data_IF_754635004783
#
_entry.id   IF_754635004783
#
_cell.length_a   1.000
_cell.length_b   1.000
_cell.length_c   1.000
_cell.angle_alpha   90.00
_cell.angle_beta   90.00
_cell.angle_gamma   90.00
#
_symmetry.space_group_name_H-M   'P 1'
#
loop_
_entity.id
_entity.type
_entity.pdbx_description
1 polymer ?
#
# COMPACT_ATOMS: atom_id res chain seq x y z
N UNK A 1 -1.06 -41.22 21.18
CA UNK A 1 -2.83 -40.94 20.91
C UNK A 1 -3.05 -40.42 20.12
N UNK A 2 -3.94 -40.59 19.09
CA UNK A 2 -3.59 -39.22 18.09
C UNK A 2 -5.14 -38.53 18.63
N UNK A 3 -4.85 -37.46 18.88
CA UNK A 3 -5.77 -36.41 19.05
C UNK A 3 -7.01 -36.64 17.80
N UNK A 4 -8.08 -36.60 17.77
CA UNK A 4 -9.10 -37.13 16.88
C UNK A 4 -9.59 -35.59 16.24
N UNK A 5 -8.76 -35.21 15.51
CA UNK A 5 -9.55 -33.80 14.60
C UNK A 5 -10.37 -34.35 13.80
N UNK A 6 -11.36 -33.81 14.15
CA UNK A 6 -12.88 -33.88 13.12
C UNK A 6 -14.12 -33.63 14.31
N UNK A 7 -14.63 -32.29 13.97
CA UNK A 7 -16.23 -32.15 14.63
C UNK A 7 -16.09 -30.57 14.14
N UNK A 8 -15.36 -30.05 13.14
CA UNK A 8 -16.13 -28.83 11.93
C UNK A 8 -17.63 -29.16 11.80
N UNK A 9 -18.54 -29.62 13.10
CA UNK A 9 -20.41 -29.20 12.97
C UNK A 9 -20.28 -27.80 13.29
N UNK A 10 -20.85 -26.83 12.05
CA UNK A 10 -20.71 -25.37 12.51
C UNK A 10 -22.39 -25.35 13.06
N UNK A 11 -21.81 -25.32 14.53
CA UNK A 11 -22.55 -24.92 15.15
C UNK A 11 -23.84 -23.78 15.38
N UNK A 12 -22.70 -22.56 14.49
CA UNK A 12 -23.56 -21.44 14.30
C UNK A 12 -22.81 -21.32 12.90
N UNK A 13 -23.70 -20.61 11.89
CA UNK A 13 -23.27 -19.93 10.75
C UNK A 13 -23.68 -18.19 10.42
N UNK A 14 -22.97 -17.73 10.16
CA UNK A 14 -22.81 -16.36 10.10
C UNK A 14 -22.52 -16.04 8.32
N UNK A 15 -23.77 -15.71 8.05
CA UNK A 15 -23.42 -15.54 6.41
C UNK A 15 -23.74 -14.03 5.89
N UNK A 16 -23.19 -13.30 5.35
CA UNK A 16 -22.93 -12.00 4.76
C UNK A 16 -23.48 -11.39 3.46
N UNK A 17 -24.47 -11.12 2.93
CA UNK A 17 -25.21 -10.74 2.20
C UNK A 17 -24.35 -10.01 1.27
N UNK A 18 -23.00 -9.89 0.52
CA UNK A 18 -22.57 -9.34 -0.21
C UNK A 18 -21.60 -10.25 -1.22
N UNK A 19 -21.54 -10.01 -2.79
CA UNK A 19 -20.74 -10.47 -3.42
C UNK A 19 -19.23 -11.04 -2.80
N UNK A 20 -18.36 -12.20 -3.57
CA UNK A 20 -17.42 -12.60 -3.05
C UNK A 20 -16.14 -11.49 -2.79
N UNK A 21 -15.39 -10.98 -2.37
CA UNK A 21 -14.62 -9.99 -1.77
C UNK A 21 -15.09 -8.55 -1.91
N UNK A 22 -16.48 -8.22 -1.84
CA UNK A 22 -17.12 -7.05 -1.69
C UNK A 22 -16.15 -6.20 -0.58
N UNK A 23 -15.88 -5.45 -0.72
CA UNK A 23 -15.47 -4.18 0.20
C UNK A 23 -16.41 -2.99 0.65
N UNK A 24 -16.98 -2.91 1.75
CA UNK A 24 -17.67 -1.99 2.31
C UNK A 24 -16.93 -0.63 2.54
N UNK A 25 -17.57 0.36 2.84
CA UNK A 25 -16.87 1.54 3.11
C UNK A 25 -17.57 2.05 4.46
N UNK A 26 -16.62 3.10 5.14
CA UNK A 26 -17.42 3.09 6.44
C UNK A 26 -18.67 4.15 6.25
N UNK A 27 -19.55 3.40 6.86
CA UNK A 27 -20.91 4.15 6.76
C UNK A 27 -22.05 3.33 6.11
N UNK A 28 -21.77 2.36 5.06
CA UNK A 28 -21.95 1.32 5.09
C UNK A 28 -22.99 0.42 5.66
N UNK A 29 -24.21 -0.09 5.27
CA UNK A 29 -24.91 -1.21 6.42
C UNK A 29 -24.78 -2.49 5.41
N UNK A 30 -24.04 -3.98 6.65
CA UNK A 30 -23.84 -4.78 5.99
C UNK A 30 -24.96 -5.49 6.95
N UNK A 31 -25.42 -6.21 5.80
CA UNK A 31 -26.90 -7.00 6.07
C UNK A 31 -26.61 -8.58 5.60
N UNK A 32 -27.03 -9.45 6.54
CA UNK A 32 -26.89 -10.71 6.42
C UNK A 32 -27.95 -11.61 7.24
N UNK A 33 -27.66 -12.90 7.49
CA UNK A 33 -27.77 -13.63 8.54
C UNK A 33 -27.67 -14.24 9.33
N UNK A 34 -27.74 -15.49 10.00
CA UNK A 34 -27.26 -16.25 11.13
C UNK A 34 -28.35 -17.45 11.09
N UNK A 35 -27.21 -18.37 11.08
CA UNK A 35 -28.23 -19.83 10.87
C UNK A 35 -27.74 -20.70 12.06
N UNK A 36 -28.68 -21.43 12.66
CA UNK A 36 -28.36 -22.75 13.75
C UNK A 36 -29.25 -23.19 13.16
N UNK A 37 -27.95 -24.19 12.60
CA UNK A 37 -28.44 -25.97 11.33
C UNK A 37 -28.72 -27.04 12.53
N UNK A 38 -28.04 -27.06 13.64
CA UNK A 38 -28.27 -28.21 14.51
C UNK A 38 -29.48 -27.77 15.75
N UNK A 39 -29.75 -28.70 16.12
CA UNK A 39 -31.14 -29.20 16.96
C UNK A 39 -30.85 -28.21 18.48
N UNK A 40 -31.34 -27.42 18.52
CA UNK A 40 -31.63 -27.28 20.19
C UNK A 40 -33.05 -27.09 20.99
N UNK A 41 -33.23 -27.26 21.92
CA UNK A 41 -34.49 -27.46 23.18
C UNK A 41 -33.62 -26.81 24.01
N UNK A 42 -33.99 -25.14 24.48
CA UNK A 42 -33.85 -24.57 25.35
C UNK A 42 -34.96 -23.82 25.97
N UNK A 43 -35.21 -23.12 27.20
CA UNK A 43 -36.07 -22.45 28.13
C UNK A 43 -35.50 -21.16 27.62
N UNK A 44 -34.23 -20.98 27.36
CA UNK A 44 -33.35 -19.55 27.69
C UNK A 44 -32.19 -19.51 26.74
N UNK A 45 -32.83 -18.74 25.36
CA UNK A 45 -31.26 -18.21 25.06
C UNK A 45 -31.20 -16.70 24.31
N UNK A 46 -30.05 -16.33 23.94
CA UNK A 46 -29.90 -15.45 23.93
C UNK A 46 -28.78 -15.23 22.19
N UNK A 47 -28.82 -14.43 21.16
CA UNK A 47 -28.34 -14.09 20.15
C UNK A 47 -27.94 -12.93 20.15
N UNK A 48 -26.24 -12.66 19.76
CA UNK A 48 -26.69 -11.44 19.47
C UNK A 48 -25.43 -11.31 18.58
N UNK A 49 -25.35 -10.33 17.77
CA UNK A 49 -24.10 -9.85 16.90
C UNK A 49 -23.47 -8.39 17.68
N UNK A 50 -22.24 -8.44 17.45
CA UNK A 50 -21.24 -7.31 16.82
C UNK A 50 -20.48 -7.43 15.73
N UNK A 51 -20.20 -5.60 15.46
CA UNK A 51 -19.02 -5.78 14.07
C UNK A 51 -17.71 -5.39 15.58
N UNK A 52 -16.95 -5.92 15.55
CA UNK A 52 -15.77 -5.76 16.20
C UNK A 52 -14.22 -5.53 14.85
N UNK A 53 -13.80 -4.67 15.85
CA UNK A 53 -11.77 -4.03 15.14
C UNK A 53 -11.16 -4.52 15.62
N UNK A 54 -10.43 -4.88 15.67
CA UNK A 54 -8.91 -5.23 16.17
C UNK A 54 -7.38 -4.70 14.74
N UNK A 55 -7.00 -3.31 15.60
CA UNK A 55 -5.44 -3.27 15.15
C UNK A 55 -4.81 -3.54 15.69
N UNK A 56 -3.64 -4.09 15.25
CA UNK A 56 -2.84 -4.93 15.86
C UNK A 56 -1.26 -4.19 15.54
N UNK A 57 -0.73 -4.53 16.33
CA UNK A 57 0.93 -3.96 16.29
C UNK A 57 1.95 -4.91 17.30
N UNK A 58 2.48 -5.26 16.24
CA UNK A 58 4.12 -6.21 16.63
C UNK A 58 5.13 -6.10 16.65
N UNK A 59 5.87 -5.57 17.48
CA UNK A 59 7.56 -5.45 17.68
C UNK A 59 8.45 -6.44 17.97
N UNK A 60 9.75 -6.61 17.18
CA UNK A 60 10.65 -7.39 17.52
C UNK A 60 11.65 -6.87 17.10
N UNK A 61 12.80 -6.93 18.79
CA UNK A 61 13.79 -6.27 18.06
C UNK A 61 15.12 -7.10 17.91
N UNK A 62 15.64 -6.55 16.98
CA UNK A 62 16.91 -7.15 15.91
C UNK A 62 18.16 -7.90 17.50
N UNK A 63 18.75 -8.92 17.13
CA UNK A 63 19.52 -9.45 18.11
C UNK A 63 20.61 -8.66 18.54
N UNK A 64 21.10 -8.51 17.16
CA UNK A 64 22.25 -7.17 17.56
C UNK A 64 21.88 -6.02 18.87
N UNK A 65 20.81 -5.27 18.52
CA UNK A 65 20.54 -4.23 19.81
C UNK A 65 20.62 -5.23 20.98
N UNK A 66 19.84 -6.34 21.21
CA UNK A 66 19.46 -7.09 22.82
C UNK A 66 21.07 -7.29 23.01
N UNK A 67 22.07 -7.70 22.10
CA UNK A 67 23.36 -7.95 22.71
C UNK A 67 24.01 -6.92 23.25
N UNK A 68 23.99 -5.99 23.00
CA UNK A 68 24.35 -4.45 23.48
C UNK A 68 23.95 -3.62 25.08
N UNK A 69 22.53 -4.29 24.97
CA UNK A 69 21.90 -3.50 26.28
C UNK A 69 21.91 -4.97 27.26
N UNK A 70 23.06 -6.08 27.53
CA UNK A 70 23.02 -7.33 28.58
C UNK A 70 23.33 -7.00 29.88
N UNK A 71 23.31 -6.02 30.22
CA UNK A 71 23.20 -5.31 31.63
C UNK A 71 21.61 -5.26 32.46
N UNK A 72 20.97 -5.69 31.51
CA UNK A 72 19.05 -5.76 32.44
C UNK A 72 18.78 -7.55 31.57
N UNK A 73 18.04 -7.84 33.04
CA UNK A 73 17.89 -9.43 32.87
C UNK A 73 16.29 -9.51 32.39
N UNK A 74 15.70 -8.52 31.20
CA UNK A 74 14.45 -8.53 31.00
C UNK A 74 14.66 -8.85 29.45
N UNK A 75 13.95 -10.12 29.56
CA UNK A 75 13.83 -10.67 27.99
C UNK A 75 13.02 -9.60 27.28
N UNK A 76 13.77 -9.57 26.14
CA UNK A 76 13.56 -8.57 25.36
C UNK A 76 12.27 -9.49 24.26
N UNK A 77 11.15 -9.76 24.78
CA UNK A 77 10.13 -10.31 23.51
C UNK A 77 9.65 -9.24 22.65
N UNK A 78 8.58 -9.80 22.01
CA UNK A 78 7.62 -9.71 21.42
C UNK A 78 6.58 -8.58 22.41
N UNK A 79 6.82 -7.31 21.60
CA UNK A 79 5.73 -6.16 22.14
C UNK A 79 4.30 -6.30 21.51
N UNK A 80 3.56 -6.93 21.74
CA UNK A 80 2.30 -6.80 20.63
C UNK A 80 1.74 -5.71 21.54
N UNK A 81 0.29 -5.28 20.65
CA UNK A 81 -0.34 -4.04 20.72
C UNK A 81 -1.35 -4.63 20.16
N UNK A 82 -2.48 -4.06 21.26
CA UNK A 82 -3.61 -4.47 20.35
C UNK A 82 -5.18 -3.87 21.10
N UNK A 83 -5.67 -2.39 19.59
CA UNK A 83 -6.21 -0.79 19.82
C UNK A 83 -7.92 -1.99 19.05
N UNK A 84 -8.34 -1.82 19.86
CA UNK A 84 -9.97 -1.51 19.61
C UNK A 84 -10.67 -0.30 19.13
N UNK A 85 -10.50 0.16 17.48
CA UNK A 85 -11.25 1.13 16.84
C UNK A 85 -12.64 1.46 17.39
N UNK A 86 -13.54 0.46 17.43
CA UNK A 86 -14.68 0.29 17.90
C UNK A 86 -15.02 -0.51 19.23
N UNK A 87 -15.86 0.09 20.10
CA UNK A 87 -16.68 -0.72 21.43
C UNK A 87 -17.60 -1.73 20.42
N UNK A 88 -17.45 -2.84 20.56
CA UNK A 88 -18.47 -3.52 20.37
C UNK A 88 -19.83 -3.22 21.08
N UNK A 89 -20.75 -2.74 20.49
CA UNK A 89 -21.83 -3.26 21.06
C UNK A 89 -22.57 -4.12 20.60
N UNK A 90 -23.10 -5.14 21.36
CA UNK A 90 -23.84 -6.17 20.64
C UNK A 90 -24.93 -6.05 20.67
N UNK A 91 -25.95 -6.00 19.02
CA UNK A 91 -27.28 -5.80 19.49
C UNK A 91 -27.86 -7.29 19.31
N UNK A 92 -28.94 -7.30 20.32
CA UNK A 92 -29.97 -8.76 20.29
C UNK A 92 -30.67 -9.06 19.17
N UNK A 93 -30.30 -10.16 18.04
CA UNK A 93 -31.20 -10.82 17.37
C UNK A 93 -31.96 -11.19 17.77
N UNK A 94 -32.34 -12.37 18.98
CA UNK A 94 -33.31 -12.85 19.81
C UNK A 94 -32.68 -13.43 21.60
N UNK A 95 -34.38 -13.06 22.14
CA UNK A 95 -33.84 -13.31 23.45
C UNK A 95 -35.02 -14.36 23.69
N UNK A 96 -35.25 -15.45 24.54
CA UNK A 96 -36.35 -15.96 24.92
C UNK A 96 -36.34 -17.35 24.58
N UNK A 97 -36.57 -18.29 25.04
CA UNK A 97 -37.51 -20.22 24.58
C UNK A 97 -36.86 -20.33 23.10
N UNK A 98 -35.93 -21.31 22.99
CA UNK A 98 -35.48 -21.78 21.56
C UNK A 98 -35.62 -23.03 21.38
N UNK A 99 -36.56 -23.16 20.16
CA UNK A 99 -36.87 -24.53 20.07
C UNK A 99 -36.31 -25.12 18.60
N UNK A 100 -35.34 -25.52 17.92
CA UNK A 100 -34.93 -26.32 16.62
C UNK A 100 -35.17 -27.32 17.13
N UNK A 101 -36.14 -28.22 16.27
CA UNK A 101 -36.13 -29.67 16.01
C UNK A 101 -35.07 -30.35 15.26
N UNK A 102 -34.81 -31.89 15.56
CA UNK A 102 -34.15 -32.40 14.76
C UNK A 102 -34.42 -32.63 13.54
N UNK A 103 -35.95 -32.74 13.12
CA UNK A 103 -36.39 -32.80 11.54
C UNK A 103 -36.65 -31.72 11.08
N UNK A 104 -35.59 -30.58 11.61
CA UNK A 104 -35.65 -29.16 11.06
C UNK A 104 -34.63 -28.81 10.30
N UNK A 105 -34.91 -29.10 8.51
CA UNK A 105 -34.12 -28.84 7.61
C UNK A 105 -33.38 -27.46 7.03
N UNK A 106 -34.04 -26.62 7.48
CA UNK A 106 -33.56 -25.04 7.49
C UNK A 106 -33.13 -24.36 8.77
N UNK A 107 -33.16 -25.08 9.78
CA UNK A 107 -32.46 -24.70 11.21
C UNK A 107 -32.97 -23.66 12.00
N UNK A 108 -32.93 -22.57 12.53
CA UNK A 108 -33.00 -21.14 13.27
C UNK A 108 -32.60 -20.26 12.25
N UNK A 109 -32.99 -19.58 12.10
CA UNK A 109 -32.41 -18.53 10.94
C UNK A 109 -32.65 -16.86 11.80
N UNK A 110 -31.79 -15.93 12.34
CA UNK A 110 -31.85 -14.54 12.23
C UNK A 110 -31.57 -13.54 11.49
N UNK A 111 -31.85 -12.44 10.89
CA UNK A 111 -32.10 -11.48 10.17
C UNK A 111 -31.12 -10.48 10.45
N UNK A 112 -30.23 -9.92 10.13
CA UNK A 112 -29.49 -8.75 10.49
C UNK A 112 -29.11 -7.08 9.84
N UNK A 113 -29.03 -6.39 10.29
CA UNK A 113 -28.49 -5.19 9.42
C UNK A 113 -27.79 -4.31 10.49
N UNK A 114 -26.15 -4.21 10.33
CA UNK A 114 -25.27 -3.48 11.26
C UNK A 114 -24.80 -2.31 10.46
N UNK A 115 -24.88 -1.26 11.27
CA UNK A 115 -24.25 0.00 10.16
C UNK A 115 -22.76 -0.08 10.78
N UNK A 116 -21.90 0.33 9.63
CA UNK A 116 -20.19 0.26 9.95
C UNK A 116 -20.24 2.03 10.31
N UNK A 117 -19.73 1.96 11.66
CA UNK A 117 -19.47 3.85 11.85
C UNK A 117 -18.08 4.48 10.86
N UNK A 118 -18.44 5.46 11.04
CA UNK A 118 -17.97 6.11 10.12
C UNK A 118 -16.46 6.72 10.39
N UNK A 119 -16.72 7.10 12.25
CA UNK A 119 -15.73 6.91 13.15
C UNK A 119 -14.92 6.66 13.89
N UNK A 120 -14.08 6.29 14.51
CA UNK A 120 -13.77 5.25 15.72
C UNK A 120 -14.51 5.57 16.86
N UNK A 121 -14.63 5.15 18.01
CA UNK A 121 -15.35 5.83 19.29
C UNK A 121 -14.33 6.31 20.22
N UNK A 122 -15.49 7.07 20.79
CA UNK A 122 -14.76 7.94 22.11
C UNK A 122 -13.61 6.87 23.07
N UNK A 123 -13.72 5.90 23.47
CA UNK A 123 -13.39 5.02 23.69
C UNK A 123 -11.88 4.71 24.01
N UNK A 124 -11.37 5.03 22.32
CA UNK A 124 -10.05 4.72 21.99
C UNK A 124 -9.60 5.66 22.46
N UNK A 125 -9.94 6.94 22.55
CA UNK A 125 -9.13 7.99 22.35
C UNK A 125 -9.12 8.11 23.67
N UNK A 126 -9.73 7.98 24.72
CA UNK A 126 -9.47 8.01 26.24
C UNK A 126 -8.71 7.50 26.75
N UNK A 127 -8.45 6.22 26.23
CA UNK A 127 -7.29 5.06 27.02
C UNK A 127 -6.10 5.31 26.44
N UNK A 128 -5.90 6.21 25.93
CA UNK A 128 -3.62 6.10 25.51
C UNK A 128 -3.79 7.70 25.46
N UNK A 129 -2.46 7.67 25.68
CA UNK A 129 -1.04 8.89 25.60
C UNK A 129 -1.52 9.71 24.64
N UNK A 130 -0.75 10.59 24.38
CA UNK A 130 -0.75 11.64 23.17
C UNK A 130 0.23 11.29 22.64
N UNK A 131 1.79 10.76 23.07
CA UNK A 131 2.92 10.10 22.92
C UNK A 131 3.06 8.99 22.24
N UNK A 132 2.13 8.18 22.51
CA UNK A 132 1.83 6.75 21.77
C UNK A 132 0.21 6.88 20.29
N UNK A 133 0.55 7.94 19.97
CA UNK A 133 -0.39 8.02 18.76
C UNK A 133 0.11 9.08 17.65
N UNK A 134 0.17 8.77 16.40
CA UNK A 134 0.35 9.87 15.44
C UNK A 134 -0.32 11.18 14.27
N UNK A 135 -1.69 10.50 15.63
CA UNK A 135 -2.96 11.50 15.12
C UNK A 135 -3.17 12.34 16.69
N UNK A 136 -3.88 13.34 16.60
CA UNK A 136 -4.07 14.05 18.01
C UNK A 136 -5.26 13.55 18.59
N UNK A 137 -5.28 13.06 20.04
CA UNK A 137 -6.52 12.69 20.61
C UNK A 137 -7.47 13.59 21.01
N UNK A 138 -7.11 14.82 20.37
CA UNK A 138 -8.41 15.54 20.90
C UNK A 138 -9.75 15.93 19.55
N UNK A 139 -10.76 15.81 20.56
CA UNK A 139 -12.09 15.74 19.75
C UNK A 139 -12.22 16.66 18.90
N UNK A 140 -11.64 17.84 18.45
CA UNK A 140 -11.91 18.94 17.92
C UNK A 140 -11.15 18.93 16.52
N UNK A 141 -10.60 17.45 16.44
CA UNK A 141 -9.75 17.34 14.95
C UNK A 141 -10.43 16.08 14.28
N UNK A 142 -11.87 16.22 13.82
CA UNK A 142 -12.73 15.22 13.26
C UNK A 142 -12.04 14.87 12.33
N UNK A 143 -11.23 15.45 11.40
CA UNK A 143 -10.61 15.08 10.16
C UNK A 143 -9.59 13.94 10.41
N UNK A 144 -9.20 13.72 11.57
CA UNK A 144 -8.01 12.68 11.65
C UNK A 144 -8.66 11.46 12.71
N UNK A 145 -9.71 11.82 12.59
CA UNK A 145 -10.48 10.77 13.33
C UNK A 145 -11.50 9.74 12.39
N UNK A 146 -10.89 9.18 11.34
CA UNK A 146 -11.83 8.72 10.12
C UNK A 146 -11.19 7.13 10.09
N UNK A 147 -12.45 6.37 10.69
CA UNK A 147 -12.32 4.60 10.39
C UNK A 147 -11.20 4.35 9.46
N UNK A 148 -10.29 4.08 9.46
CA UNK A 148 -9.03 3.55 8.65
C UNK A 148 -10.11 1.92 7.79
N UNK A 149 -9.10 1.90 6.53
CA UNK A 149 -9.52 0.62 5.73
C UNK A 149 -8.65 -0.54 6.69
N UNK A 150 -9.02 -1.64 6.14
CA UNK A 150 -8.56 -2.79 6.47
C UNK A 150 -7.57 -3.28 5.10
N UNK A 151 -6.21 -3.04 6.93
CA UNK A 151 -4.60 -2.79 6.48
C UNK A 151 -3.68 -4.19 6.97
N UNK A 152 -2.89 -4.80 6.33
CA UNK A 152 -1.81 -5.59 6.93
C UNK A 152 -0.64 -5.04 5.73
N UNK A 153 0.60 -5.46 6.73
CA UNK A 153 2.07 -4.90 6.31
C UNK A 153 2.88 -5.68 7.79
N UNK A 154 4.24 -5.78 7.03
CA UNK A 154 4.88 -6.59 7.90
C UNK A 154 6.63 -6.52 7.27
N UNK A 155 7.21 -5.88 7.87
CA UNK A 155 9.12 -6.32 7.42
C UNK A 155 9.80 -5.80 8.43
N UNK A 156 11.33 -6.50 8.06
CA UNK A 156 12.37 -6.05 8.25
C UNK A 156 12.74 -4.91 8.43
N UNK A 157 13.63 -3.80 9.47
CA UNK A 157 14.28 -3.14 9.51
C UNK A 157 15.56 -3.38 9.78
N UNK A 158 16.16 -1.87 10.17
CA UNK A 158 17.73 -2.21 10.67
C UNK A 158 17.52 -2.62 12.64
N UNK A 159 16.10 -1.93 12.58
CA UNK A 159 16.53 -1.93 14.54
C UNK A 159 15.17 -3.98 14.61
N UNK A 160 14.87 -4.33 13.95
CA UNK A 160 14.33 -5.63 14.05
C UNK A 160 13.29 -5.59 12.76
N UNK A 161 12.17 -6.36 13.58
CA UNK A 161 10.96 -6.68 12.28
C UNK A 161 9.59 -6.10 13.00
N UNK A 162 8.80 -5.33 12.38
CA UNK A 162 7.22 -4.95 12.58
C UNK A 162 6.54 -5.50 11.61
N UNK A 163 5.24 -5.91 12.45
CA UNK A 163 3.68 -6.01 11.85
C UNK A 163 2.62 -5.44 12.02
N UNK A 164 2.02 -4.97 11.33
CA UNK A 164 0.75 -4.03 11.69
C UNK A 164 -0.46 -4.50 11.09
N UNK A 165 -1.54 -5.16 11.52
CA UNK A 165 -2.94 -5.50 10.70
C UNK A 165 -4.04 -4.50 11.55
N UNK A 166 -4.80 -3.98 10.61
CA UNK A 166 -6.34 -3.62 10.85
C UNK A 166 -7.57 -4.76 10.39
N UNK A 167 -7.88 -5.08 11.03
CA UNK A 167 -8.78 -5.99 10.98
C UNK A 167 -10.15 -5.86 11.78
N UNK A 168 -11.38 -5.85 10.91
CA UNK A 168 -12.19 -6.20 10.80
C UNK A 168 -13.39 -7.42 10.57
N UNK A 169 -14.74 -7.52 11.31
CA UNK A 169 -15.26 -8.64 11.41
C UNK A 169 -16.81 -8.91 12.10
N UNK A 170 -17.53 -9.12 11.65
CA UNK A 170 -18.92 -9.55 12.58
C UNK A 170 -18.55 -10.93 13.81
N UNK A 171 -19.00 -10.55 14.72
CA UNK A 171 -18.70 -11.53 15.96
C UNK A 171 -20.06 -11.90 16.12
N UNK A 172 -20.74 -13.78 15.95
CA UNK A 172 -22.15 -13.38 16.36
C UNK A 172 -22.09 -14.65 17.56
N UNK A 173 -22.86 -14.27 18.56
CA UNK A 173 -22.76 -15.17 19.74
C UNK A 173 -24.23 -15.63 20.27
N UNK A 174 -24.22 -17.24 20.17
CA UNK A 174 -25.66 -17.75 20.81
C UNK A 174 -25.10 -18.53 22.50
N UNK A 175 -25.74 -17.83 23.33
CA UNK A 175 -26.09 -18.24 24.62
C UNK A 175 -27.34 -18.85 24.88
N UNK A 176 -27.19 -19.98 25.34
CA UNK A 176 -28.55 -20.59 26.09
C UNK A 176 -27.99 -21.75 27.46
N UNK A 177 -29.07 -21.76 27.72
CA UNK A 177 -29.02 -22.78 29.20
C UNK A 177 -29.45 -24.14 28.98
N UNK A 178 -28.55 -25.41 29.23
CA UNK A 178 -28.65 -26.78 29.13
C UNK A 178 -28.51 -27.42 30.30
N UNK A 179 -29.81 -27.88 30.71
CA UNK A 179 -30.08 -27.88 32.58
C UNK A 179 -29.54 -26.70 33.41
N UNK A 180 -28.91 -26.70 34.16
CA UNK A 180 -28.45 -25.76 35.12
C UNK A 180 -27.41 -24.67 34.37
N UNK A 181 -26.61 -25.26 33.68
CA UNK A 181 -25.29 -24.24 32.62
C UNK A 181 -25.54 -23.38 31.75
N UNK A 182 -24.85 -22.47 31.61
CA UNK A 182 -24.92 -21.30 30.56
C UNK A 182 -24.05 -21.92 29.78
N UNK A 183 -23.95 -22.38 28.29
CA UNK A 183 -22.93 -22.76 27.57
C UNK A 183 -23.64 -21.60 26.15
N UNK A 184 -22.00 -20.92 25.37
CA UNK A 184 -21.82 -20.50 24.45
C UNK A 184 -21.42 -20.77 23.10
N UNK A 185 -21.84 -20.71 22.03
CA UNK A 185 -20.77 -20.58 20.68
C UNK A 185 -20.98 -19.56 20.20
N UNK A 186 -19.63 -19.46 19.46
CA UNK A 186 -19.38 -17.73 18.73
C UNK A 186 -18.92 -18.47 17.72
N UNK A 187 -19.30 -17.59 16.46
CA UNK A 187 -18.38 -17.10 15.32
C UNK A 187 -18.43 -15.90 14.90
N UNK A 188 -17.37 -15.61 13.63
CA UNK A 188 -17.10 -14.97 13.15
C UNK A 188 -17.13 -14.57 12.17
N UNK A 189 -16.90 -13.49 11.17
CA UNK A 189 -17.01 -13.35 9.76
C UNK A 189 -16.09 -12.57 9.29
N UNK A 190 -15.15 -12.44 8.69
CA UNK A 190 -14.19 -10.97 8.46
C UNK A 190 -14.94 -10.18 7.34
N UNK A 191 -14.96 -9.07 7.86
CA UNK A 191 -15.43 -8.40 6.86
C UNK A 191 -14.03 -7.14 6.06
N UNK A 192 -13.78 -6.73 4.77
CA UNK A 192 -12.98 -6.16 4.01
C UNK A 192 -13.75 -4.53 4.45
N UNK A 193 -13.02 -3.19 5.04
CA UNK A 193 -13.18 -1.73 5.06
C UNK A 193 -12.47 -1.07 3.68
N UNK A 194 -12.94 -1.12 3.13
CA UNK A 194 -12.47 0.34 1.76
C UNK A 194 -11.33 1.79 2.66
N UNK A 195 -10.21 1.30 2.22
CA UNK A 195 -9.35 3.09 2.60
C UNK A 195 -10.92 4.38 2.47
N UNK A 196 -10.94 5.28 2.98
CA UNK A 196 -11.90 6.49 2.92
C UNK A 196 -11.40 6.98 1.79
N UNK A 197 -11.79 7.39 0.77
CA UNK A 197 -11.43 8.69 -0.21
C UNK A 197 -10.92 10.01 -0.10
N UNK A 198 -9.93 10.29 0.67
CA UNK A 198 -9.69 12.04 0.29
C UNK A 198 -9.52 12.81 -0.64
N UNK A 199 -10.46 13.50 -0.44
CA UNK A 199 -10.34 14.48 -1.27
C UNK A 199 -9.52 15.35 -1.57
N UNK A 200 -8.53 15.25 -2.50
CA UNK A 200 -7.44 15.97 -2.28
C UNK A 200 -6.71 17.11 -3.24
N UNK A 201 -6.81 18.08 -3.15
CA UNK A 201 -6.32 19.36 -4.04
C UNK A 201 -5.70 19.10 -4.57
N UNK A 202 -4.47 18.33 -4.42
CA UNK A 202 -3.52 17.78 -4.94
C UNK A 202 -3.29 16.59 -6.20
N UNK A 203 -4.72 16.50 -6.46
CA UNK A 203 -4.73 15.29 -7.21
C UNK A 203 -4.38 15.38 -8.98
N UNK A 204 -4.77 17.12 -9.55
CA UNK A 204 -4.32 17.39 -10.52
C UNK A 204 -2.96 17.81 -10.67
N UNK A 205 -2.05 17.97 -9.39
CA UNK A 205 -0.46 18.59 -9.20
C UNK A 205 0.52 18.05 -10.09
N UNK A 206 1.04 18.35 -11.03
CA UNK A 206 2.24 17.72 -11.01
C UNK A 206 3.46 18.02 -10.67
N UNK A 207 3.94 17.01 -10.50
CA UNK A 207 5.73 17.43 -9.42
C UNK A 207 6.49 17.31 -11.30
N UNK A 208 7.73 18.41 -11.26
CA UNK A 208 8.20 18.35 -12.47
C UNK A 208 9.52 17.78 -11.47
N UNK A 209 10.42 17.00 -12.29
CA UNK A 209 11.72 16.80 -11.94
C UNK A 209 12.89 16.64 -13.39
N UNK A 210 14.18 17.61 -13.10
CA UNK A 210 15.00 17.37 -14.08
C UNK A 210 16.28 16.80 -14.18
N UNK A 211 16.72 16.09 -14.72
CA UNK A 211 17.91 15.32 -14.46
C UNK A 211 19.09 15.98 -15.80
N UNK A 212 19.66 15.57 -15.72
CA UNK A 212 20.99 16.16 -17.14
C UNK A 212 21.53 14.45 -17.23
N UNK A 213 21.61 14.74 -18.25
CA UNK A 213 22.16 13.24 -19.52
C UNK A 213 23.12 14.03 -20.00
N UNK A 214 24.21 12.72 -20.58
CA UNK A 214 25.43 13.28 -21.05
C UNK A 214 25.55 11.79 -21.32
N UNK A 215 26.03 12.05 -23.26
CA UNK A 215 26.28 10.94 -24.03
C UNK A 215 27.28 11.57 -24.69
N UNK A 216 28.72 10.16 -24.58
CA UNK A 216 29.85 10.81 -25.13
C UNK A 216 30.56 9.82 -26.10
N UNK A 217 30.34 9.62 -27.06
CA UNK A 217 30.73 8.97 -28.43
C UNK A 217 30.86 9.65 -29.56
N UNK A 218 31.97 9.36 -30.27
CA UNK A 218 32.18 9.23 -31.43
C UNK A 218 31.04 9.60 -32.95
N UNK A 219 30.24 8.50 -32.64
CA UNK A 219 28.80 8.48 -33.32
C UNK A 219 27.83 9.59 -33.65
N UNK A 220 28.63 10.46 -32.40
CA UNK A 220 27.49 11.74 -32.66
C UNK A 220 28.01 12.97 -33.35
N UNK A 221 29.39 12.61 -34.63
CA UNK A 221 29.98 13.28 -35.48
C UNK A 221 29.03 12.87 -36.61
N UNK A 222 28.16 14.20 -37.36
CA UNK A 222 27.32 13.96 -38.06
C UNK A 222 28.50 13.01 -39.90
N UNK A 223 27.22 11.89 -40.06
CA UNK A 223 28.21 11.08 -41.02
C UNK A 223 28.75 9.52 -40.29
N UNK A 224 28.85 9.58 -38.86
CA UNK A 224 29.39 8.73 -38.13
C UNK A 224 28.57 7.78 -37.83
N UNK A 225 27.41 8.05 -37.53
CA UNK A 225 26.29 7.53 -36.63
C UNK A 225 25.91 5.90 -36.50
N UNK A 226 26.54 5.31 -37.89
CA UNK A 226 26.51 3.93 -38.11
C UNK A 226 27.63 3.52 -38.11
N UNK A 227 28.73 4.26 -38.06
CA UNK A 227 30.08 3.54 -38.06
C UNK A 227 30.71 2.90 -36.73
N UNK A 228 31.29 1.82 -37.30
CA UNK A 228 31.83 0.60 -36.45
C UNK A 228 33.53 1.86 -35.45
N UNK A 229 33.02 1.72 -34.22
CA UNK A 229 34.32 2.04 -34.15
C UNK A 229 35.83 1.32 -33.97
N UNK A 230 36.49 1.39 -34.10
CA UNK A 230 37.97 0.92 -34.19
C UNK A 230 38.39 0.88 -32.75
N UNK A 231 39.27 -0.29 -32.30
CA UNK A 231 39.76 -0.34 -31.12
C UNK A 231 40.46 0.83 -30.65
N UNK A 232 41.46 1.29 -31.18
CA UNK A 232 41.70 2.42 -31.08
C UNK A 232 40.68 3.84 -30.49
N UNK A 233 39.69 3.65 -31.53
CA UNK A 233 38.73 5.04 -30.89
C UNK A 233 37.96 4.12 -29.84
N UNK A 234 37.44 3.01 -29.27
CA UNK A 234 36.84 2.44 -28.37
C UNK A 234 37.77 2.86 -27.22
N UNK A 235 39.59 2.57 -27.47
CA UNK A 235 39.95 3.08 -26.09
C UNK A 235 40.31 4.44 -26.16
N UNK A 236 40.72 5.49 -26.49
CA UNK A 236 39.60 7.05 -26.45
C UNK A 236 39.17 7.58 -25.86
N UNK A 237 37.83 6.61 -25.53
CA UNK A 237 36.36 6.67 -25.39
C UNK A 237 36.55 6.22 -23.55
N UNK A 238 37.63 4.93 -23.49
CA UNK A 238 37.86 4.19 -22.24
C UNK A 238 38.30 5.64 -21.22
N UNK A 239 39.61 6.29 -21.71
CA UNK A 239 40.26 6.76 -21.00
C UNK A 239 39.95 8.00 -20.99
N UNK A 240 38.67 8.52 -21.39
CA UNK A 240 38.20 10.22 -21.33
C UNK A 240 39.01 11.05 -22.20
N UNK A 241 39.42 10.61 -23.61
CA UNK A 241 40.37 11.97 -24.31
C UNK A 241 39.04 12.94 -24.36
N UNK A 242 39.59 14.18 -24.74
CA UNK A 242 38.74 15.53 -25.18
C UNK A 242 38.11 15.64 -26.26
N UNK A 243 38.79 14.74 -27.29
CA UNK A 243 38.76 14.58 -28.56
C UNK A 243 37.02 13.84 -28.81
N UNK A 244 36.51 13.18 -27.91
CA UNK A 244 35.28 12.87 -28.11
C UNK A 244 34.39 13.60 -27.90
N UNK A 245 33.27 14.28 -28.74
CA UNK A 245 32.31 14.68 -28.79
C UNK A 245 31.01 14.38 -27.90
N UNK A 246 31.14 15.36 -26.74
CA UNK A 246 29.65 15.05 -25.65
C UNK A 246 28.43 15.82 -26.47
N UNK A 247 27.43 15.36 -25.94
CA UNK A 247 26.01 16.06 -25.93
C UNK A 247 25.51 16.00 -24.55
N UNK A 248 25.14 17.08 -25.04
CA UNK A 248 24.22 17.01 -23.17
C UNK A 248 22.92 17.63 -23.46
N UNK A 249 22.14 17.22 -22.24
CA UNK A 249 20.88 17.32 -22.44
C UNK A 249 20.19 17.18 -21.13
N UNK A 250 18.97 17.89 -21.08
CA UNK A 250 17.96 17.95 -19.76
C UNK A 250 16.80 17.05 -20.30
N UNK A 251 16.64 16.20 -19.23
CA UNK A 251 15.71 14.87 -19.32
C UNK A 251 14.73 15.92 -18.24
N UNK A 252 13.56 15.97 -18.82
CA UNK A 252 12.28 16.95 -16.97
C UNK A 252 11.37 15.58 -17.74
N UNK A 253 11.20 15.04 -16.22
CA UNK A 253 9.92 14.34 -16.36
C UNK A 253 8.66 15.20 -14.88
N UNK A 254 7.63 15.20 -15.83
CA UNK A 254 6.52 15.43 -15.09
C UNK A 254 5.80 14.03 -14.67
N UNK A 255 5.18 14.25 -13.57
CA UNK A 255 4.49 13.32 -12.94
C UNK A 255 3.90 14.20 -11.82
N UNK A 256 2.54 12.63 -11.14
CA UNK A 256 1.18 13.25 -10.38
C UNK A 256 1.89 13.54 -8.63
N UNK A 257 1.48 14.27 -8.09
CA UNK A 257 1.65 14.33 -6.39
C UNK A 257 0.95 13.10 -5.90
N UNK A 258 -0.30 13.34 -6.78
CA UNK A 258 -1.03 11.83 -5.99
C UNK A 258 -1.52 11.04 -6.70
N UNK A 259 -1.80 9.63 -7.11
CA UNK A 259 -2.41 8.82 -7.89
C UNK A 259 -3.49 7.96 -7.01
N UNK A 260 -4.81 7.55 -7.61
CA UNK A 260 -6.06 7.36 -7.06
C UNK A 260 -5.60 5.51 -7.53
N UNK A 261 -5.90 5.05 -6.64
CA UNK A 261 -5.66 3.07 -7.39
C UNK A 261 -7.26 3.34 -7.76
N UNK A 262 -6.77 1.98 -9.07
CA UNK A 262 -7.91 2.26 -10.37
C UNK A 262 -8.45 3.32 -10.39
N UNK A 263 -8.18 4.54 -10.41
CA UNK A 263 -8.68 5.99 -11.36
C UNK A 263 -9.17 5.70 -12.28
N UNK A 264 -10.18 6.79 -12.87
CA UNK A 264 -10.96 6.82 -14.69
C UNK A 264 -9.99 6.87 -15.35
N UNK A 265 -8.65 7.51 -14.72
CA UNK A 265 -7.83 8.57 -16.09
C UNK A 265 -6.51 7.99 -16.02
N UNK A 266 -5.91 7.79 -17.03
CA UNK A 266 -4.54 7.58 -16.95
C UNK A 266 -3.29 8.08 -16.12
N UNK A 267 -2.32 7.93 -15.57
CA UNK A 267 -1.42 8.56 -14.75
C UNK A 267 -1.02 9.49 -15.88
N UNK A 268 -1.18 10.81 -15.23
CA UNK A 268 -0.43 11.43 -16.27
C UNK A 268 1.25 11.40 -15.90
N UNK A 269 2.10 10.98 -16.84
CA UNK A 269 3.32 10.60 -16.99
C UNK A 269 3.79 11.53 -18.21
N UNK A 270 4.48 12.59 -18.31
CA UNK A 270 5.21 13.27 -19.48
C UNK A 270 6.76 13.48 -19.22
N UNK A 271 7.43 13.48 -20.34
CA UNK A 271 8.85 13.39 -20.47
C UNK A 271 8.88 14.57 -21.79
N UNK A 272 9.95 15.47 -21.49
CA UNK A 272 10.50 16.12 -22.23
C UNK A 272 12.07 16.37 -22.13
N UNK A 273 12.43 16.80 -23.08
CA UNK A 273 14.47 16.35 -23.60
C UNK A 273 14.57 17.74 -24.27
N UNK A 274 15.17 18.66 -23.59
CA UNK A 274 15.80 19.65 -24.04
C UNK A 274 17.47 19.63 -23.54
N UNK A 275 18.08 20.09 -25.28
CA UNK A 275 19.67 20.09 -25.56
C UNK A 275 20.16 21.23 -24.73
N UNK A 276 21.17 21.31 -24.22
CA UNK A 276 22.34 21.85 -23.04
C UNK A 276 23.21 22.64 -24.07
N UNK A 277 23.19 23.66 -24.68
CA UNK A 277 23.81 23.57 -25.84
C UNK A 277 25.53 24.15 -25.59
N UNK A 278 25.43 25.04 -23.92
CA UNK A 278 26.96 25.63 -22.93
C UNK A 278 27.62 23.94 -22.61
N UNK A 279 26.96 23.17 -22.89
CA UNK A 279 27.85 21.61 -22.36
C UNK A 279 27.60 20.76 -23.63
N UNK A 280 27.51 21.11 -24.68
CA UNK A 280 27.22 20.53 -25.44
C UNK A 280 28.84 20.36 -26.33
N UNK A 281 29.72 20.18 -26.60
CA UNK A 281 30.78 20.09 -27.73
C UNK A 281 30.66 20.98 -28.70
N UNK A 282 31.35 21.65 -28.73
CA UNK A 282 31.47 22.48 -30.01
C UNK A 282 30.97 22.31 -31.53
N UNK A 283 31.77 21.39 -31.99
CA UNK A 283 31.70 20.19 -33.09
C UNK A 283 30.26 19.94 -33.50
N UNK A 284 29.51 19.49 -32.24
CA UNK A 284 27.85 19.30 -32.47
C UNK A 284 26.76 20.12 -31.84
N UNK A 285 27.45 21.49 -31.73
CA UNK A 285 26.14 22.04 -31.22
C UNK A 285 25.25 22.73 -32.29
N UNK A 286 24.03 22.58 -32.05
CA UNK A 286 22.82 23.36 -32.55
C UNK A 286 22.57 21.91 -34.03
N UNK A 287 23.07 21.00 -34.00
CA UNK A 287 22.62 19.49 -34.51
C UNK A 287 21.61 18.86 -33.93
N UNK A 288 20.13 18.53 -34.19
CA UNK A 288 18.77 18.27 -33.86
C UNK A 288 19.21 16.92 -33.14
N UNK A 289 19.00 16.15 -32.48
CA UNK A 289 19.41 14.34 -31.83
C UNK A 289 17.86 13.83 -31.95
N UNK A 290 18.63 12.37 -32.36
CA UNK A 290 16.94 11.59 -31.98
C UNK A 290 17.18 11.05 -30.54
N UNK A 291 17.10 11.05 -29.59
CA UNK A 291 16.87 10.54 -28.07
C UNK A 291 16.00 8.98 -27.98
N UNK A 292 16.32 7.78 -28.12
CA UNK A 292 15.31 6.91 -27.90
C UNK A 292 15.38 6.63 -26.42
N UNK A 293 14.11 6.80 -26.20
CA UNK A 293 13.74 6.03 -25.09
C UNK A 293 13.58 4.34 -24.92
N UNK A 294 14.42 3.68 -24.44
CA UNK A 294 14.73 2.06 -24.09
C UNK A 294 13.33 1.77 -23.20
N UNK A 295 13.32 2.46 -21.99
CA UNK A 295 12.34 1.85 -21.39
C UNK A 295 12.19 2.78 -20.24
N UNK A 296 11.44 2.50 -19.40
CA UNK A 296 10.88 3.30 -18.30
C UNK A 296 10.66 2.57 -17.14
N UNK A 297 11.22 2.69 -15.72
CA UNK A 297 10.49 1.84 -14.77
C UNK A 297 10.20 2.52 -13.51
N UNK A 298 9.11 2.13 -12.76
CA UNK A 298 8.43 2.83 -11.41
C UNK A 298 8.51 1.65 -10.53
N UNK A 299 8.98 2.58 -9.51
CA UNK A 299 9.13 1.53 -7.97
C UNK A 299 8.70 2.31 -7.23
N UNK A 300 7.54 1.71 -6.68
CA UNK A 300 7.21 1.70 -4.82
C UNK A 300 7.51 1.79 -3.83
N UNK A 301 7.70 2.51 -3.08
CA UNK A 301 8.86 2.09 -2.00
C UNK A 301 7.22 2.37 -0.90
N UNK A 302 6.88 1.09 -0.15
CA UNK A 302 5.70 1.71 0.27
C UNK A 302 6.89 1.84 1.89
N UNK A 303 6.52 2.55 3.18
CA UNK A 303 6.78 3.12 4.31
C UNK A 303 5.92 2.95 5.45
N UNK A 304 5.87 2.16 6.03
CA UNK A 304 5.26 2.02 7.16
C UNK A 304 5.68 2.20 8.50
N UNK A 305 5.06 2.93 9.39
CA UNK A 305 5.62 3.43 10.79
C UNK A 305 4.55 3.09 11.89
N UNK A 306 5.07 2.27 12.94
CA UNK A 306 4.31 1.48 13.77
C UNK A 306 4.91 2.03 15.05
N UNK A 307 3.80 2.22 16.17
CA UNK A 307 3.97 2.72 17.23
C UNK A 307 3.06 1.55 18.41
N UNK A 308 4.26 1.05 19.41
CA UNK A 308 3.70 -0.13 20.44
C UNK A 308 4.16 1.15 21.54
N UNK A 309 3.32 0.60 22.59
CA UNK A 309 3.66 1.39 24.00
C UNK A 309 4.59 0.83 24.47
N UNK A 310 5.53 1.25 25.12
CA UNK A 310 6.37 0.49 25.70
C UNK A 310 6.45 0.09 26.91
N UNK A 311 6.45 -1.10 27.77
CA UNK A 311 6.63 -1.77 29.00
C UNK A 311 7.47 -1.31 30.11
N UNK A 312 8.14 -0.19 29.60
CA UNK A 312 9.26 0.43 30.42
C UNK A 312 8.60 1.11 31.47
N UNK A 313 8.02 1.18 32.46
CA UNK A 313 7.41 2.34 33.40
C UNK A 313 8.37 2.80 34.30
N UNK A 314 10.06 2.62 34.30
CA UNK A 314 10.86 3.37 35.42
C UNK A 314 11.11 4.35 34.48
N UNK A 315 11.41 4.96 36.37
CA UNK A 315 11.34 6.22 36.50
C UNK A 315 11.93 7.04 35.47
N UNK A 316 13.28 6.50 34.97
CA UNK A 316 14.50 6.36 34.23
C UNK A 316 14.49 6.95 33.07
N UNK A 317 12.98 6.43 32.27
CA UNK A 317 12.89 6.42 30.63
C UNK A 317 11.70 7.27 30.17
N UNK A 318 12.33 8.38 29.59
CA UNK A 318 11.04 8.95 29.14
C UNK A 318 10.46 8.87 28.05
N UNK A 319 11.13 7.65 27.36
CA UNK A 319 10.30 7.28 26.16
C UNK A 319 9.38 6.08 26.41
N UNK A 320 7.78 6.83 26.74
CA UNK A 320 6.33 5.95 26.77
C UNK A 320 5.86 4.70 25.63
N UNK A 321 6.30 4.95 24.51
CA UNK A 321 6.07 4.13 23.40
C UNK A 321 7.40 4.05 22.51
N UNK A 322 7.47 3.10 21.48
CA UNK A 322 8.49 2.54 20.78
C UNK A 322 8.36 2.54 19.05
N UNK A 323 9.04 3.41 18.08
CA UNK A 323 8.76 3.78 17.20
C UNK A 323 9.39 2.97 16.11
N UNK A 324 9.38 2.28 15.41
CA UNK A 324 9.84 1.16 14.17
C UNK A 324 9.43 1.87 12.53
N UNK A 325 10.29 1.75 11.65
CA UNK A 325 9.61 2.02 10.39
C UNK A 325 9.83 1.01 9.79
N UNK A 326 9.60 0.14 8.61
CA UNK A 326 9.70 -0.79 7.68
C UNK A 326 9.64 0.07 6.30
N UNK A 327 10.08 -0.32 5.33
CA UNK A 327 9.80 -0.33 3.89
C UNK A 327 9.85 -1.74 3.41
N UNK A 328 9.14 -1.55 2.24
CA UNK A 328 9.19 -2.57 1.11
C UNK A 328 8.76 -1.71 0.01
N UNK A 329 9.80 -2.67 -0.80
CA UNK A 329 9.55 -1.99 -2.54
C UNK A 329 9.02 -3.04 -3.46
N UNK A 330 7.84 -2.28 -4.30
CA UNK A 330 7.38 -3.06 -5.57
C UNK A 330 7.88 -2.54 -6.74
N UNK A 331 8.37 -3.08 -7.48
CA UNK A 331 8.77 -2.88 -8.57
C UNK A 331 7.64 -2.69 -10.11
N UNK A 332 7.61 -1.81 -10.49
CA UNK A 332 6.49 -2.02 -11.62
C UNK A 332 6.89 -2.08 -13.21
N UNK A 333 7.47 -2.93 -13.81
CA UNK A 333 8.15 -2.82 -14.76
C UNK A 333 7.82 -2.98 -16.20
N UNK A 334 7.58 -1.49 -16.64
CA UNK A 334 7.23 -0.71 -17.82
C UNK A 334 8.02 -1.04 -18.84
N UNK A 335 9.23 -1.56 -18.70
CA UNK A 335 10.03 -2.40 -19.79
C UNK A 335 9.19 -3.31 -21.02
N UNK A 336 8.48 -4.41 -20.28
CA UNK A 336 7.99 -5.03 -21.06
C UNK A 336 6.80 -4.26 -21.98
N UNK A 337 5.96 -2.82 -21.70
CA UNK A 337 5.65 -2.23 -22.74
C UNK A 337 6.03 -1.50 -24.05
N UNK A 338 7.24 -1.37 -23.77
CA UNK A 338 8.18 -0.61 -24.21
C UNK A 338 8.88 -1.88 -25.40
N UNK A 339 8.87 -3.36 -24.99
CA UNK A 339 9.35 -4.64 -25.97
C UNK A 339 8.32 -4.31 -26.78
N UNK A 340 6.92 -3.96 -26.48
CA UNK A 340 5.38 -4.49 -27.57
C UNK A 340 5.52 -3.34 -28.37
N UNK A 341 6.20 -2.09 -28.58
CA UNK A 341 5.83 -1.13 -29.12
C UNK A 341 6.46 -1.69 -30.48
N UNK A 342 5.59 -1.20 -31.50
CA UNK A 342 6.10 -1.58 -33.41
C UNK A 342 7.14 -1.17 -33.27
N UNK A 343 7.64 0.45 -33.26
CA UNK A 343 8.68 1.50 -33.50
C UNK A 343 9.21 1.92 -31.78
N UNK A 344 10.91 1.63 -32.26
CA UNK A 344 11.23 2.65 -31.01
C UNK A 344 10.36 4.12 -30.77
N UNK A 345 10.73 4.26 -28.89
CA UNK A 345 10.12 5.51 -29.07
C UNK A 345 11.37 6.89 -29.30
N UNK A 346 11.08 7.47 -29.94
CA UNK A 346 12.38 8.62 -29.99
C UNK A 346 11.43 9.82 -29.84
N UNK A 347 12.28 10.90 -28.96
CA UNK A 347 12.14 12.32 -29.02
C UNK A 347 13.40 12.62 -29.76
N UNK A 348 13.08 13.39 -31.25
CA UNK A 348 13.94 15.06 -31.56
C UNK A 348 14.14 16.10 -30.66
N UNK A 349 15.75 16.45 -30.58
CA UNK A 349 15.96 17.73 -29.56
C UNK A 349 16.17 18.68 -30.56
N UNK A 350 15.25 18.75 -31.45
CA UNK A 350 14.87 19.98 -32.48
C UNK A 350 13.85 21.51 -31.06
N UNK A 351 13.79 22.31 -32.08
CA UNK A 351 12.96 23.64 -31.59
C UNK A 351 11.73 23.12 -31.69
N UNK A 352 11.34 22.05 -32.17
CA UNK A 352 9.64 21.82 -32.08
C UNK A 352 9.44 20.03 -31.64
N UNK A 353 10.06 20.01 -30.44
CA UNK A 353 10.57 19.27 -29.93
C UNK A 353 8.64 18.95 -28.65
N UNK A 354 8.34 18.12 -28.82
CA UNK A 354 7.30 17.99 -28.11
C UNK A 354 7.25 17.17 -26.69
N UNK A 355 6.17 17.13 -25.54
CA UNK A 355 6.20 16.54 -24.50
C UNK A 355 5.72 15.02 -25.10
N UNK A 356 6.33 13.93 -24.75
CA UNK A 356 5.55 12.54 -24.97
C UNK A 356 4.84 12.70 -23.41
N UNK A 357 3.52 12.16 -23.95
CA UNK A 357 2.60 11.94 -22.47
C UNK A 357 2.27 10.00 -22.44
N UNK A 358 3.73 9.92 -21.94
CA UNK A 358 3.64 8.12 -21.48
C UNK A 358 2.37 7.44 -21.21
N UNK A 359 1.84 8.39 -20.14
CA UNK A 359 0.58 7.90 -19.45
C UNK A 359 -0.58 7.80 -19.99
N UNK A 360 -0.58 8.65 -20.89
CA UNK A 360 -1.89 8.74 -22.04
C UNK A 360 -2.01 8.05 -23.24
N UNK A 361 -0.76 7.83 -23.72
CA UNK A 361 -0.19 6.46 -24.46
C UNK A 361 -0.51 5.40 -24.11
N UNK A 362 0.22 5.12 -23.04
CA UNK A 362 -0.01 3.58 -22.59
C UNK A 362 -1.00 3.36 -21.83
N UNK A 363 -2.16 3.76 -21.61
CA UNK A 363 -3.32 4.58 -20.38
C UNK A 363 -2.92 3.65 -19.26
N UNK A 364 -2.00 4.50 -18.55
CA UNK A 364 -1.51 3.41 -17.74
C UNK A 364 -2.58 3.43 -16.45
N UNK A 365 -2.69 2.77 -15.51
CA UNK A 365 -3.35 2.90 -14.24
C UNK A 365 -3.18 2.33 -13.14
N UNK A 366 -3.09 2.51 -11.99
CA UNK A 366 -2.24 1.84 -10.64
C UNK A 366 -3.45 1.10 -10.10
N UNK A 367 -3.75 -0.27 -9.78
CA UNK A 367 -4.68 -0.73 -9.22
C UNK A 367 -3.83 -1.26 -7.47
N UNK A 368 -4.67 -1.57 -6.80
CA UNK A 368 -4.19 -2.57 -5.40
C UNK A 368 -3.55 -3.27 -5.91
N UNK A 369 -3.84 -4.38 -6.87
CA UNK A 369 -2.92 -5.46 -7.14
C UNK A 369 -1.50 -5.10 -8.83
N UNK A 370 -1.14 -4.14 -8.78
CA UNK A 370 -0.63 -3.76 -9.85
C UNK A 370 -1.05 -2.95 -10.70
N UNK A 371 -0.19 -2.51 -12.21
CA UNK A 371 0.11 -1.84 -12.81
C UNK A 371 -0.89 -2.24 -14.21
N UNK A 372 -1.73 -1.53 -14.92
CA UNK A 372 -2.53 -1.93 -16.15
C UNK A 372 -2.06 -1.04 -17.03
N UNK A 373 -1.77 -1.70 -18.52
CA UNK A 373 -1.57 -1.06 -19.68
C UNK A 373 -2.76 -1.03 -20.15
N UNK A 374 -3.58 -0.15 -20.86
CA UNK A 374 -5.01 -0.20 -21.09
C UNK A 374 -5.61 -1.13 -20.69
N UNK A 375 -6.29 -2.33 -20.63
CA UNK A 375 -6.98 -3.45 -20.13
C UNK A 375 -6.31 -4.74 -19.74
N UNK A 376 -4.91 -4.44 -20.21
CA UNK A 376 -3.67 -5.68 -19.76
C UNK A 376 -3.36 -5.35 -18.16
N UNK A 377 -3.15 -6.26 -17.28
CA UNK A 377 -2.75 -6.44 -16.44
C UNK A 377 -0.50 -6.57 -16.56
N UNK A 378 -0.12 -5.49 -16.32
CA UNK A 378 1.66 -5.95 -16.81
C UNK A 378 1.80 -6.77 -15.97
N UNK A 379 1.67 -6.47 -14.18
CA UNK A 379 2.05 -7.45 -13.46
C UNK A 379 1.53 -7.55 -12.19
N UNK A 380 1.11 -8.34 -11.75
CA UNK A 380 0.84 -8.74 -10.52
C UNK A 380 1.68 -8.06 -9.00
N UNK A 381 1.17 -7.48 -8.36
CA UNK A 381 2.20 -7.10 -7.30
C UNK A 381 1.63 -7.36 -5.74
N UNK A 382 2.18 -7.92 -4.93
CA UNK A 382 1.54 -7.20 -3.12
C UNK A 382 0.18 -6.30 -3.26
N UNK A 383 -0.57 -6.26 -2.54
CA UNK A 383 -1.69 -5.28 -2.40
C UNK A 383 -0.85 -3.75 -2.35
N UNK A 384 -1.03 -2.77 -2.49
CA UNK A 384 -0.61 -1.72 -2.81
C UNK A 384 -2.05 -1.19 -1.74
N UNK A 385 -1.74 -0.44 -0.42
CA UNK A 385 -2.83 -0.02 0.14
C UNK A 385 -2.62 1.56 0.03
N UNK A 386 -3.72 2.28 0.15
CA UNK A 386 -3.66 4.21 -0.08
C UNK A 386 -2.73 4.17 1.05
N UNK A 387 -2.45 5.61 1.20
CA UNK A 387 -1.69 6.35 2.13
C UNK A 387 -2.99 6.35 3.18
N UNK A 388 -2.19 6.68 4.20
CA UNK A 388 -3.24 6.54 5.81
C UNK A 388 -2.41 7.18 6.69
N UNK A 389 -2.92 7.92 7.57
CA UNK A 389 -2.38 7.96 9.50
C UNK A 389 -3.91 7.96 10.47
N UNK A 390 -3.59 6.62 10.93
CA UNK A 390 -4.09 6.41 12.23
C UNK A 390 -3.43 6.50 13.57
N UNK A 391 -4.01 5.61 15.22
CA UNK A 391 -3.31 6.08 16.18
C UNK A 391 -2.24 5.56 16.39
N UNK A 392 -2.05 4.29 15.81
CA UNK A 392 -0.44 3.34 15.92
C UNK A 392 0.22 3.09 14.37
N UNK A 393 -0.70 3.79 13.44
CA UNK A 393 0.64 3.65 12.29
C UNK A 393 0.15 4.09 11.34
N UNK A 394 1.19 4.84 10.68
CA UNK A 394 1.05 6.09 9.13
C UNK A 394 2.07 4.99 8.63
N UNK A 395 1.11 5.00 7.27
CA UNK A 395 1.28 4.84 5.94
C UNK A 395 1.65 5.68 4.77
N UNK A 396 2.31 5.70 4.33
CA UNK A 396 3.12 6.69 2.91
C UNK A 396 3.88 5.60 1.98
N UNK A 397 4.42 6.87 1.18
CA UNK A 397 4.82 6.18 -0.36
C UNK A 397 5.52 7.42 -0.88
N UNK A 398 6.97 6.69 -1.13
CA UNK A 398 8.33 7.40 -2.13
C UNK A 398 7.97 6.56 -3.47
N UNK A 399 8.10 7.18 -4.85
CA UNK A 399 8.19 6.37 -5.97
C UNK A 399 9.77 7.06 -6.22
N UNK A 400 9.66 6.03 -6.88
CA UNK A 400 11.13 5.76 -8.00
C UNK A 400 10.90 6.02 -9.08
N UNK A 401 11.57 6.78 -10.21
CA UNK A 401 11.11 6.64 -11.49
C UNK A 401 12.70 6.31 -11.96
N UNK A 402 13.07 5.53 -12.62
CA UNK A 402 14.06 4.82 -13.76
C UNK A 402 14.03 5.25 -15.44
N UNK A 403 14.84 6.21 -16.05
CA UNK A 403 14.04 6.11 -17.51
C UNK A 403 15.88 5.52 -18.30
N UNK A 404 15.74 4.96 -19.34
CA UNK A 404 16.56 4.39 -19.88
C UNK A 404 16.59 5.66 -21.38
N UNK A 405 17.75 6.18 -21.77
CA UNK A 405 17.65 6.80 -22.63
C UNK A 405 19.01 6.22 -24.01
N UNK A 406 18.77 6.36 -25.03
CA UNK A 406 20.00 6.23 -26.10
C UNK A 406 20.14 6.95 -26.95
N UNK A 407 21.82 7.91 -27.33
CA UNK A 407 21.64 8.66 -27.90
C UNK A 407 23.05 8.04 -29.17
N UNK A 408 22.75 8.24 -30.67
CA UNK A 408 23.97 7.31 -31.13
C UNK A 408 24.42 6.19 -31.30
N UNK A 409 23.72 5.47 -29.80
CA UNK A 409 23.84 3.80 -29.79
C UNK A 409 24.47 3.89 -28.28
N UNK A 410 24.69 4.99 -27.65
CA UNK A 410 25.12 5.01 -26.13
C UNK A 410 24.08 5.41 -25.48
N UNK A 411 23.90 4.26 -24.05
CA UNK A 411 23.09 4.05 -23.18
C UNK A 411 23.20 4.80 -21.74
N UNK A 412 22.16 6.24 -21.62
CA UNK A 412 22.09 6.32 -20.33
C UNK A 412 20.94 5.61 -18.98
N UNK A 413 21.05 5.87 -18.19
CA UNK A 413 20.16 5.53 -17.20
C UNK A 413 19.71 6.51 -16.09
N UNK A 414 19.26 7.32 -16.08
CA UNK A 414 18.66 7.98 -14.44
C UNK A 414 17.75 8.10 -14.13
N UNK A 415 17.35 8.41 -12.71
CA UNK A 415 17.13 8.16 -11.89
C UNK A 415 16.26 9.18 -10.65
N UNK A 416 15.20 9.39 -10.77
CA UNK A 416 14.16 10.28 -9.95
C UNK A 416 13.96 9.59 -8.72
N UNK A 417 13.98 10.31 -7.54
CA UNK A 417 13.15 9.82 -6.47
C UNK A 417 12.06 10.73 -6.03
N UNK A 418 10.86 10.71 -5.89
CA UNK A 418 10.08 11.84 -4.24
C UNK A 418 8.51 10.95 -4.19
N UNK A 419 8.63 11.76 -3.02
CA UNK A 419 7.18 11.68 -2.04
C UNK A 419 6.28 11.35 -3.33
N UNK A 420 5.21 10.24 -3.10
CA UNK A 420 3.52 10.05 -3.80
C UNK A 420 2.75 9.69 -3.11
N UNK A 421 1.88 10.90 -3.11
CA UNK A 421 0.46 10.31 -2.12
C UNK A 421 0.13 9.44 -3.25
N UNK A 422 -0.54 7.87 -2.64
CA UNK A 422 -1.26 7.16 -3.01
C UNK A 422 -2.45 7.23 -2.04
N UNK A 423 -4.19 7.25 -3.10
CA UNK A 423 -5.15 7.80 -3.36
C UNK A 423 -6.48 6.29 -2.71
N UNK A 424 -7.15 6.14 -2.22
CA UNK A 424 -8.20 5.27 -2.23
C UNK A 424 -8.98 5.40 -3.40
N UNK A 425 -9.50 4.32 -3.67
CA UNK A 425 -10.02 3.56 -4.88
C UNK A 425 -11.34 4.59 -4.67
N UNK A 426 -12.40 5.12 -5.81
CA UNK A 426 -13.82 5.62 -5.62
C UNK A 426 -14.84 4.79 -5.36
#
# INVERSE_FOLDING_TARGET
MPFSTDRNKTELKLVVAAPPGWKFAAGDTVIGYLVRPEPIITPEATVSLALVSSMRTNMEESASRAASNRTSLNNHGNLPAEWHLLNPKPITLFSGPLHVPEDSAEGATWSFSIQIPTKPQESVRSGHRQESSFIPLDKNHPAHHILPGSFSTGGESKDGFSECSIEYYLEAKLRYTRGNAWQSFTTTHPITIRHHVQETSHMHSLRQQMMKCKFRTLRLIPGMESASLSPKQKMLRFFGSSKIPEFCCKLELSFPRAIQLGGPLPIPLTLNITPVDESTSESIRGVPRQVQINWIKMVICNKSAVLVPSRYTSVQYTSTHCRQEHSSTTSLRLESVFEKLESPCVVSTGKDSQPINFGHMFQLVLHSYGLTYGKELIQRVPPIYPDFTTYAVKHSHVVTWTVCLSVAGEMQTVETTAEMKIVADS
#
